data_IF_377263208249
#
_entry.id   IF_377263208249
#
_cell.length_a   1.000
_cell.length_b   1.000
_cell.length_c   1.000
_cell.angle_alpha   90.00
_cell.angle_beta   90.00
_cell.angle_gamma   90.00
#
_symmetry.space_group_name_H-M   'P 1'
#
loop_
_entity.id
_entity.type
_entity.pdbx_description
1 polymer ?
#
# COMPACT_ATOMS: atom_id res chain seq x y z
N UNK A 1 10.84 -11.75 30.23
CA UNK A 1 9.95 -11.31 28.52
C UNK A 1 10.19 -12.73 27.34
N UNK A 2 9.39 -13.14 27.16
CA UNK A 2 9.76 -13.64 25.47
C UNK A 2 8.04 -12.94 24.34
N UNK A 3 8.52 -13.15 23.18
CA UNK A 3 7.89 -12.78 22.53
C UNK A 3 7.66 -13.78 21.22
N UNK A 4 5.82 -14.18 21.07
CA UNK A 4 5.74 -14.74 20.15
C UNK A 4 5.37 -14.32 18.89
N UNK A 5 5.85 -14.80 17.61
CA UNK A 5 5.31 -14.19 16.40
C UNK A 5 4.54 -15.28 15.54
N UNK A 6 3.12 -14.92 15.30
CA UNK A 6 2.10 -15.07 14.93
C UNK A 6 2.02 -14.57 13.46
N UNK A 7 2.13 -15.81 12.68
CA UNK A 7 1.63 -15.75 11.12
C UNK A 7 0.24 -16.34 10.42
N UNK A 8 -0.11 -16.28 9.73
CA UNK A 8 -1.19 -16.56 8.83
C UNK A 8 -2.38 -16.61 9.42
N UNK A 9 -2.89 -15.38 10.24
CA UNK A 9 -3.61 -14.63 10.82
C UNK A 9 -4.96 -14.37 9.48
N UNK A 10 -6.15 -14.46 9.95
CA UNK A 10 -6.72 -14.07 8.87
C UNK A 10 -7.32 -12.49 8.71
N UNK A 11 -6.77 -12.00 7.68
CA UNK A 11 -6.71 -10.82 6.90
C UNK A 11 -7.93 -9.74 6.86
N UNK A 12 -9.19 -10.67 6.82
CA UNK A 12 -10.32 -9.88 6.52
C UNK A 12 -10.64 -9.52 7.89
N UNK A 13 -9.99 -9.99 8.95
CA UNK A 13 -10.72 -9.78 10.81
C UNK A 13 -10.00 -8.27 11.10
N UNK A 14 -10.80 -7.79 12.01
CA UNK A 14 -10.71 -6.35 12.41
C UNK A 14 -9.38 -7.13 13.35
N UNK A 15 -8.35 -5.75 13.55
CA UNK A 15 -7.65 -5.45 14.01
C UNK A 15 -7.71 -5.67 16.09
N UNK A 16 -9.05 -5.46 15.89
CA UNK A 16 -9.39 -5.51 17.96
C UNK A 16 -9.89 -7.17 18.07
N UNK A 17 -10.97 -7.48 17.06
CA UNK A 17 -11.33 -8.88 17.63
C UNK A 17 -10.54 -9.59 17.20
N UNK A 18 -9.32 -9.46 16.58
CA UNK A 18 -8.10 -10.43 16.16
C UNK A 18 -7.48 -10.24 17.48
N UNK A 19 -6.77 -9.23 18.18
CA UNK A 19 -5.86 -9.00 19.50
C UNK A 19 -6.71 -9.52 20.48
N UNK A 20 -8.25 -9.51 20.67
CA UNK A 20 -9.11 -10.22 21.87
C UNK A 20 -9.17 -11.94 21.79
N UNK A 21 -9.35 -12.14 21.01
CA UNK A 21 -9.05 -14.07 20.73
C UNK A 21 -7.48 -14.28 20.65
N UNK A 22 -6.45 -13.57 20.19
CA UNK A 22 -5.44 -13.69 20.63
C UNK A 22 -4.73 -13.59 22.02
N UNK A 23 -5.36 -12.55 22.72
CA UNK A 23 -5.28 -12.75 24.31
C UNK A 23 -6.20 -13.40 24.99
N UNK A 24 -7.08 -13.96 24.87
CA UNK A 24 -7.76 -15.39 25.09
C UNK A 24 -7.07 -16.62 24.88
N UNK A 25 -6.85 -17.42 23.37
CA UNK A 25 -6.23 -18.07 23.14
C UNK A 25 -4.51 -18.53 24.30
N UNK A 26 -3.92 -17.11 24.34
CA UNK A 26 -2.65 -17.46 24.50
C UNK A 26 -2.37 -16.99 26.44
N UNK A 27 -3.50 -16.62 26.83
CA UNK A 27 -3.50 -16.72 28.45
C UNK A 27 -3.30 -17.70 28.91
N UNK A 28 -3.84 -19.08 28.35
CA UNK A 28 -3.86 -20.51 28.83
C UNK A 28 -2.40 -20.42 29.72
N UNK A 29 -1.61 -20.35 28.46
CA UNK A 29 -0.05 -20.62 28.55
C UNK A 29 0.94 -19.96 28.92
N UNK A 30 0.03 -18.85 30.26
CA UNK A 30 0.74 -17.48 30.72
C UNK A 30 0.24 -16.30 30.50
N UNK A 31 0.94 -15.74 31.66
CA UNK A 31 0.72 -14.39 31.43
C UNK A 31 1.19 -12.92 30.55
N UNK A 32 0.14 -12.63 29.23
CA UNK A 32 0.05 -11.84 28.35
C UNK A 32 0.62 -10.60 28.38
N UNK A 33 1.30 -10.18 28.30
CA UNK A 33 1.52 -8.38 28.63
C UNK A 33 1.12 -7.64 27.41
N UNK A 34 1.14 -8.17 26.16
CA UNK A 34 0.51 -7.15 25.26
C UNK A 34 0.59 -7.86 24.03
N UNK A 35 -0.53 -7.86 22.84
CA UNK A 35 -0.74 -8.20 21.84
C UNK A 35 -0.79 -7.24 20.99
N UNK A 36 0.01 -6.89 19.58
CA UNK A 36 0.36 -6.45 18.77
C UNK A 36 -0.20 -6.92 17.48
N UNK A 37 -1.46 -6.91 17.08
CA UNK A 37 -1.04 -7.01 15.41
C UNK A 37 -0.65 -6.20 14.44
N UNK A 38 -0.47 -6.52 13.60
CA UNK A 38 -0.01 -5.76 12.40
C UNK A 38 -1.20 -5.38 11.56
N UNK A 39 -1.45 -4.29 11.32
CA UNK A 39 -2.38 -3.77 10.06
C UNK A 39 -1.95 -3.64 8.71
N UNK A 40 -0.81 -2.92 8.81
CA UNK A 40 0.16 -3.16 7.65
C UNK A 40 0.04 -3.55 6.13
N UNK A 41 -0.02 -3.57 5.14
CA UNK A 41 -0.40 -4.35 3.81
C UNK A 41 1.01 -4.88 3.99
N UNK A 42 2.13 -4.88 4.61
CA UNK A 42 3.37 -6.13 4.22
C UNK A 42 3.30 -6.85 5.43
N UNK A 43 2.59 -6.24 6.13
CA UNK A 43 2.38 -7.24 7.82
C UNK A 43 1.15 -7.68 8.11
N UNK A 44 0.21 -7.38 7.11
CA UNK A 44 -1.18 -8.67 7.48
C UNK A 44 -1.04 -9.04 7.25
N UNK A 45 -1.82 -10.06 8.77
CA UNK A 45 -2.09 -11.52 8.70
C UNK A 45 -0.79 -11.76 9.75
N UNK A 46 -0.19 -10.68 10.61
CA UNK A 46 1.03 -11.19 11.79
C UNK A 46 0.79 -10.60 12.73
N UNK A 47 0.76 -11.14 13.59
CA UNK A 47 1.00 -10.68 15.15
C UNK A 47 1.78 -11.14 16.02
N UNK A 48 2.20 -10.22 17.29
CA UNK A 48 3.26 -10.12 18.23
C UNK A 48 2.69 -10.15 19.58
N UNK A 49 2.52 -11.50 19.63
CA UNK A 49 2.38 -11.94 21.59
C UNK A 49 3.35 -12.04 22.29
N UNK A 50 3.52 -10.87 23.64
CA UNK A 50 4.33 -10.59 24.65
C UNK A 50 3.61 -11.04 25.76
N UNK A 51 4.91 -12.05 26.09
CA UNK A 51 4.45 -12.89 26.93
C UNK A 51 5.47 -12.31 28.36
N UNK A 52 4.86 -12.30 29.75
CA UNK A 52 6.00 -12.02 30.52
C UNK A 52 7.05 -13.20 30.95
N UNK A 53 6.64 -14.19 30.71
CA UNK A 53 7.72 -15.14 30.73
C UNK A 53 8.42 -15.98 29.57
N UNK A 54 9.44 -16.19 29.48
CA UNK A 54 10.25 -16.87 28.12
C UNK A 54 9.67 -18.09 27.60
N UNK A 55 9.61 -18.86 29.05
CA UNK A 55 8.85 -20.42 29.18
C UNK A 55 7.56 -20.36 28.58
N UNK A 56 6.67 -19.68 28.84
CA UNK A 56 4.90 -19.73 27.93
C UNK A 56 5.10 -19.43 27.10
N UNK A 57 6.30 -18.82 26.24
CA UNK A 57 6.57 -17.89 24.85
C UNK A 57 6.51 -19.54 24.43
N UNK A 58 7.53 -19.87 24.73
CA UNK A 58 8.19 -20.96 23.98
C UNK A 58 7.37 -22.17 23.99
N UNK A 59 6.52 -22.71 25.33
CA UNK A 59 5.07 -24.12 25.19
C UNK A 59 3.74 -23.37 24.03
N UNK A 60 3.61 -22.31 24.42
CA UNK A 60 2.67 -21.67 23.39
C UNK A 60 3.03 -21.89 21.81
N UNK A 61 4.60 -21.28 21.30
CA UNK A 61 4.86 -21.69 19.89
C UNK A 61 4.87 -23.17 19.62
N UNK A 62 4.97 -23.70 20.52
CA UNK A 62 4.89 -25.56 20.14
C UNK A 62 3.94 -26.01 19.90
N UNK A 63 2.93 -25.86 20.87
CA UNK A 63 1.78 -26.52 21.42
C UNK A 63 0.46 -25.94 20.53
N UNK A 64 0.14 -25.01 20.26
CA UNK A 64 -0.75 -24.15 19.42
C UNK A 64 -0.57 -23.56 17.74
N UNK A 65 0.69 -24.61 17.88
CA UNK A 65 1.45 -24.27 16.18
C UNK A 65 0.46 -24.83 15.13
N UNK A 66 0.03 -24.39 14.65
CA UNK A 66 -1.72 -25.09 13.35
C UNK A 66 -2.66 -24.99 13.76
N UNK A 67 -3.01 -24.00 14.80
CA UNK A 67 -4.12 -23.93 15.81
C UNK A 67 -5.49 -23.18 14.37
N UNK A 68 -6.27 -23.74 14.42
CA UNK A 68 -7.31 -23.01 13.87
C UNK A 68 -7.85 -21.79 14.04
N UNK A 69 -7.28 -20.16 13.60
CA UNK A 69 -8.51 -19.03 14.27
C UNK A 69 -9.18 -18.57 13.01
N UNK A 70 -10.25 -18.36 12.72
CA UNK A 70 -11.19 -17.75 11.81
C UNK A 70 -10.99 -18.41 10.71
N UNK A 71 -10.78 -19.97 10.48
CA UNK A 71 -10.94 -20.84 9.79
C UNK A 71 -9.53 -20.62 8.37
N UNK A 72 -8.67 -20.06 9.21
CA UNK A 72 -6.96 -20.04 9.18
C UNK A 72 -6.20 -20.72 10.13
N UNK A 73 -5.29 -21.65 9.75
CA UNK A 73 -4.03 -22.37 11.05
C UNK A 73 -3.06 -21.55 10.93
N UNK A 74 -3.30 -20.53 12.15
CA UNK A 74 -2.16 -19.65 12.64
C UNK A 74 -0.87 -20.72 12.60
N UNK A 75 0.45 -20.18 12.28
CA UNK A 75 1.60 -20.46 12.31
C UNK A 75 2.19 -19.78 13.76
N UNK A 76 2.54 -20.68 14.30
CA UNK A 76 4.03 -19.37 15.71
C UNK A 76 5.35 -20.36 15.33
N UNK A 77 6.00 -19.09 15.67
CA UNK A 77 7.70 -18.62 15.67
C UNK A 77 7.95 -18.24 16.73
N UNK A 78 8.82 -18.30 17.69
CA UNK A 78 9.59 -17.57 18.56
C UNK A 78 10.33 -16.23 17.88
N UNK A 79 10.00 -14.84 18.14
CA UNK A 79 10.01 -13.81 17.77
C UNK A 79 11.63 -13.47 17.44
N UNK A 80 12.21 -13.49 16.20
CA UNK A 80 13.83 -13.29 16.25
C UNK A 80 14.29 -11.71 16.50
N UNK A 81 13.53 -10.90 16.91
CA UNK A 81 13.83 -9.54 17.61
C UNK A 81 13.31 -9.26 18.85
N UNK A 82 13.50 -8.32 19.95
CA UNK A 82 12.90 -8.51 20.79
C UNK A 82 11.57 -7.24 20.51
N UNK A 83 10.49 -7.27 21.34
CA UNK A 83 9.33 -6.51 20.70
C UNK A 83 9.67 -5.01 21.43
N UNK A 84 9.27 -3.95 21.04
CA UNK A 84 9.46 -2.91 21.37
C UNK A 84 9.34 -2.48 22.37
N UNK A 85 8.21 -3.17 22.96
CA UNK A 85 7.70 -3.01 24.76
C UNK A 85 8.09 -3.85 25.49
N UNK A 86 9.83 -4.88 25.09
CA UNK A 86 10.36 -5.76 26.00
C UNK A 86 11.87 -4.55 25.81
N UNK A 87 12.00 -4.22 25.11
CA UNK A 87 13.68 -2.81 24.97
C UNK A 87 12.51 -1.63 25.25
N UNK A 88 11.60 -1.01 25.76
CA UNK A 88 11.19 -0.30 27.09
C UNK A 88 11.29 -0.49 28.06
N UNK A 89 10.79 -1.59 28.75
CA UNK A 89 10.61 -2.25 30.03
C UNK A 89 12.36 -2.95 30.36
N UNK A 90 13.09 -3.62 29.43
CA UNK A 90 14.49 -3.61 29.67
C UNK A 90 15.47 -2.80 29.82
N UNK A 91 15.46 -1.53 29.74
CA UNK A 91 16.18 -0.67 29.26
C UNK A 91 17.70 -0.49 30.09
N UNK A 92 18.39 -1.29 29.27
CA UNK A 92 19.74 -0.35 29.23
C UNK A 92 20.43 0.54 28.57
N UNK A 93 20.68 1.45 28.98
CA UNK A 93 21.07 2.76 28.71
C UNK A 93 21.92 2.95 26.91
N UNK A 94 22.61 1.68 26.68
CA UNK A 94 23.28 1.64 25.21
C UNK A 94 22.54 1.66 24.13
N UNK A 95 21.07 1.32 24.24
CA UNK A 95 20.61 0.94 22.75
C UNK A 95 19.97 2.20 22.52
N UNK A 96 19.46 2.85 23.42
CA UNK A 96 18.48 4.53 23.29
C UNK A 96 19.44 5.11 21.96
N UNK A 97 20.80 4.84 21.75
CA UNK A 97 21.48 5.86 21.10
C UNK A 97 21.61 5.19 19.69
N UNK A 98 21.13 4.39 19.48
CA UNK A 98 21.35 3.77 17.93
C UNK A 98 19.82 3.84 17.28
N UNK A 99 18.53 4.47 17.78
CA UNK A 99 17.28 4.64 17.21
C UNK A 99 16.65 5.98 17.66
N UNK A 100 17.20 6.61 16.80
CA UNK A 100 16.40 8.35 17.42
C UNK A 100 14.82 8.14 16.89
N UNK A 101 14.13 8.66 17.85
CA UNK A 101 12.97 8.59 17.39
C UNK A 101 12.47 10.05 16.53
N UNK A 102 10.95 9.19 15.73
CA UNK A 102 10.48 9.35 14.44
C UNK A 102 10.29 10.83 14.32
N UNK A 103 10.01 11.32 15.43
CA UNK A 103 10.13 13.05 15.45
C UNK A 103 11.53 13.85 14.49
N UNK A 104 12.52 13.00 14.81
CA UNK A 104 13.81 14.02 14.21
C UNK A 104 14.41 13.56 12.50
N UNK A 105 13.62 12.45 12.09
CA UNK A 105 13.41 12.24 10.58
C UNK A 105 12.56 13.30 9.73
N UNK A 106 11.92 13.81 10.21
CA UNK A 106 11.14 14.69 9.47
C UNK A 106 12.49 16.27 9.36
N UNK A 107 12.90 16.25 10.13
CA UNK A 107 13.27 17.57 9.95
C UNK A 107 14.58 17.92 9.44
N UNK A 108 15.46 16.39 9.40
CA UNK A 108 16.57 16.39 8.43
C UNK A 108 16.75 16.08 7.04
N UNK A 109 15.19 16.02 6.47
CA UNK A 109 15.23 15.78 5.05
C UNK A 109 14.97 17.56 4.42
N UNK A 110 14.31 18.01 5.09
CA UNK A 110 14.02 19.50 4.89
C UNK A 110 15.85 20.46 4.69
N UNK A 111 16.04 20.21 5.65
CA UNK A 111 17.43 21.26 6.07
C UNK A 111 18.70 20.55 4.70
N UNK A 112 18.82 19.59 4.10
CA UNK A 112 19.71 18.83 3.20
C UNK A 112 18.98 19.28 2.15
N UNK A 113 17.90 20.00 1.43
CA UNK A 113 17.36 19.94 0.30
C UNK A 113 17.92 22.07 0.26
N UNK A 114 17.58 22.57 1.12
CA UNK A 114 17.73 24.22 0.86
C UNK A 114 19.34 24.18 1.13
N UNK A 115 20.48 23.46 1.19
CA UNK A 115 21.85 23.88 1.26
C UNK A 115 22.50 23.80 -0.39
N UNK A 116 21.44 22.80 -1.34
CA UNK A 116 22.35 22.36 -2.05
C UNK A 116 21.53 23.77 -3.49
N UNK A 117 21.33 24.89 -3.29
CA UNK A 117 20.64 25.32 -4.70
C UNK A 117 21.37 27.00 -4.30
N UNK A 118 22.28 26.98 -3.53
CA UNK A 118 23.41 28.37 -3.17
C UNK A 118 24.79 28.57 -3.46
N UNK A 119 25.68 27.53 -4.21
CA UNK A 119 26.48 28.19 -5.00
C UNK A 119 26.97 27.74 -6.70
N UNK A 120 26.04 28.93 -7.61
CA UNK A 120 27.61 28.59 -8.50
C UNK A 120 28.00 29.91 -8.40
N UNK A 121 29.16 30.13 -8.64
CA UNK A 121 29.83 31.96 -9.43
C UNK A 121 29.55 32.07 -10.73
N UNK A 122 28.57 33.21 -10.82
CA UNK A 122 28.33 33.69 -12.36
C UNK A 122 29.33 34.79 -12.71
N UNK A 123 29.44 35.02 -13.76
CA UNK A 123 30.55 36.17 -14.47
C UNK A 123 30.10 36.10 -16.32
N UNK A 124 29.47 37.24 -16.40
CA UNK A 124 29.58 37.87 -18.05
C UNK A 124 28.47 37.44 -18.59
N UNK A 125 27.30 37.78 -19.68
CA UNK A 125 27.50 39.53 -20.02
C UNK A 125 25.83 39.17 -21.18
N UNK A 126 25.29 40.04 -21.56
CA UNK A 126 23.74 40.03 -22.03
C UNK A 126 24.11 40.58 -23.58
N UNK A 127 22.90 40.09 -24.47
CA UNK A 127 21.87 40.74 -25.06
C UNK A 127 20.76 39.58 -25.85
N UNK A 128 19.66 40.45 -26.19
CA UNK A 128 18.83 41.11 -26.98
C UNK A 128 17.98 40.42 -27.48
N UNK A 129 16.48 40.61 -27.60
CA UNK A 129 15.72 39.74 -28.67
C UNK A 129 13.97 39.40 -27.85
N UNK A 130 13.09 40.10 -28.13
CA UNK A 130 11.72 39.93 -28.03
C UNK A 130 11.25 38.46 -28.91
N UNK A 131 9.96 38.27 -28.60
CA UNK A 131 8.91 37.93 -27.49
C UNK A 131 8.17 36.75 -27.85
N UNK A 132 7.98 35.80 -26.97
CA UNK A 132 6.37 35.20 -26.61
C UNK A 132 5.89 34.13 -26.25
N UNK A 133 5.05 33.91 -25.20
CA UNK A 133 3.92 32.74 -24.91
C UNK A 133 4.31 31.67 -24.32
N UNK A 134 3.33 31.65 -22.94
CA UNK A 134 2.78 30.16 -22.55
C UNK A 134 3.51 29.10 -21.78
N UNK A 135 2.70 28.57 -21.04
CA UNK A 135 2.36 27.43 -20.17
C UNK A 135 3.18 27.32 -18.72
N UNK A 136 2.84 26.94 -17.19
CA UNK A 136 2.97 26.45 -16.78
C UNK A 136 3.18 24.88 -17.34
N UNK A 137 3.45 23.75 -16.99
CA UNK A 137 2.69 23.20 -14.99
C UNK A 137 3.72 22.28 -14.79
N UNK A 138 3.50 21.92 -13.70
CA UNK A 138 3.49 20.49 -12.90
C UNK A 138 4.78 19.38 -13.35
N UNK A 139 5.71 18.90 -12.10
CA UNK A 139 6.31 17.74 -12.33
C UNK A 139 6.62 17.03 -11.23
N UNK A 140 5.47 16.21 -11.07
CA UNK A 140 5.38 14.91 -10.00
C UNK A 140 6.68 14.14 -10.46
N UNK A 141 7.19 13.63 -10.23
CA UNK A 141 8.09 12.73 -11.14
C UNK A 141 7.81 11.14 -10.70
N UNK A 142 7.85 10.38 -11.83
CA UNK A 142 7.52 9.26 -11.59
C UNK A 142 8.66 7.99 -11.05
N UNK A 143 7.98 6.88 -10.86
CA UNK A 143 8.88 5.44 -11.04
C UNK A 143 10.02 5.37 -9.84
N UNK A 144 9.22 4.20 -8.98
CA UNK A 144 10.08 3.12 -8.44
C UNK A 144 9.18 1.64 -8.66
N UNK A 145 9.65 0.91 -9.83
CA UNK A 145 9.18 -0.73 -9.87
C UNK A 145 8.83 -1.35 -8.48
N UNK A 146 8.59 -0.94 -7.81
CA UNK A 146 8.21 -2.07 -6.53
C UNK A 146 7.46 -3.32 -7.10
N UNK A 147 8.12 -4.36 -7.06
CA UNK A 147 7.12 -5.60 -6.83
C UNK A 147 5.48 -5.44 -6.76
N UNK A 148 4.44 -5.09 -7.10
CA UNK A 148 3.40 -4.99 -6.63
C UNK A 148 2.72 -6.82 -6.09
N UNK A 149 2.47 -6.66 -4.53
CA UNK A 149 1.79 -7.18 -4.18
C UNK A 149 0.08 -7.25 -5.20
N UNK A 150 0.00 -7.97 -6.26
CA UNK A 150 -0.93 -8.09 -6.86
C UNK A 150 -2.15 -7.88 -5.73
N UNK A 151 -3.06 -6.71 -5.20
CA UNK A 151 -3.81 -7.01 -5.06
C UNK A 151 -4.67 -7.49 -6.22
N UNK A 152 -5.70 -8.68 -6.19
CA UNK A 152 -6.18 -9.02 -7.39
C UNK A 152 -6.95 -7.77 -7.83
N UNK A 153 -7.26 -7.16 -8.94
CA UNK A 153 -7.64 -6.35 -9.24
C UNK A 153 -9.45 -6.24 -8.91
N UNK A 154 -9.85 -7.08 -8.57
CA UNK A 154 -11.27 -7.71 -7.65
C UNK A 154 -11.16 -6.72 -6.76
N UNK A 155 -10.15 -6.71 -6.28
CA UNK A 155 -10.12 -5.83 -4.53
C UNK A 155 -9.53 -4.54 -4.65
N UNK A 156 -10.15 -3.85 -6.05
CA UNK A 156 -9.94 -2.32 -5.74
C UNK A 156 -10.97 -2.00 -5.88
N UNK A 157 -11.12 -1.36 -4.45
CA UNK A 157 -11.73 -0.49 -3.77
C UNK A 157 -12.69 0.67 -4.96
N UNK A 158 -13.89 0.41 -5.42
CA UNK A 158 -14.61 1.48 -5.97
C UNK A 158 -14.13 2.90 -6.14
N UNK A 159 -13.68 3.35 -7.48
CA UNK A 159 -13.16 4.59 -7.94
C UNK A 159 -13.80 5.22 -9.06
N UNK A 160 -14.17 6.53 -8.77
CA UNK A 160 -14.59 7.10 -10.41
C UNK A 160 -13.27 7.03 -11.48
N UNK A 161 -12.53 6.59 -11.37
CA UNK A 161 -11.71 6.51 -12.33
C UNK A 161 -11.19 4.95 -12.84
N UNK A 162 -11.66 4.56 -13.99
CA UNK A 162 -11.37 3.25 -14.61
C UNK A 162 -10.17 2.99 -15.33
N UNK A 163 -9.28 1.71 -14.89
CA UNK A 163 -8.23 1.72 -15.62
C UNK A 163 -8.13 0.75 -16.81
N UNK A 164 -7.54 0.50 -18.01
CA UNK A 164 -8.71 0.02 -19.15
C UNK A 164 -7.11 -0.24 -19.85
N UNK A 165 -6.52 -1.89 -19.57
CA UNK A 165 -5.42 -2.83 -20.13
C UNK A 165 -5.91 -2.92 -21.10
N UNK A 166 -5.03 -3.73 -21.55
CA UNK A 166 -5.16 -4.38 -23.87
C UNK A 166 -6.54 -3.62 -24.49
N UNK A 167 -5.97 -2.46 -24.03
CA UNK A 167 -6.77 -1.42 -25.80
C UNK A 167 -5.91 -1.88 -27.22
N UNK A 168 -7.11 -1.85 -28.42
CA UNK A 168 -5.71 -2.56 -29.37
C UNK A 168 -5.51 -0.65 -29.78
N UNK A 169 -4.48 -0.33 -30.23
CA UNK A 169 -3.63 -0.03 -31.18
C UNK A 169 -4.83 0.90 -32.45
N UNK A 170 -5.91 0.41 -32.74
CA UNK A 170 -6.70 1.44 -33.60
C UNK A 170 -8.04 1.55 -32.98
N UNK A 171 -7.92 1.66 -31.38
CA UNK A 171 -9.33 2.10 -30.53
C UNK A 171 -8.28 3.64 -29.94
N UNK A 172 -9.11 4.43 -30.58
CA UNK A 172 -8.82 6.12 -29.95
C UNK A 172 -10.18 6.51 -29.18
N UNK A 173 -9.73 7.50 -28.27
CA UNK A 173 -10.48 8.18 -27.20
C UNK A 173 -11.98 8.39 -27.92
N UNK A 174 -12.11 8.28 -29.23
CA UNK A 174 -13.58 8.63 -29.58
C UNK A 174 -14.21 7.43 -29.49
N UNK A 175 -13.46 6.49 -29.96
CA UNK A 175 -14.04 4.97 -30.00
C UNK A 175 -14.21 4.39 -28.60
N UNK A 176 -13.53 4.55 -27.62
CA UNK A 176 -13.44 4.44 -26.08
C UNK A 176 -14.66 5.26 -25.64
N UNK A 177 -14.81 6.82 -26.07
CA UNK A 177 -15.75 7.32 -25.44
C UNK A 177 -17.43 7.09 -25.61
N UNK A 178 -17.63 5.92 -26.63
CA UNK A 178 -18.79 5.66 -27.44
C UNK A 178 -19.05 4.58 -26.70
N UNK A 179 -18.08 3.68 -25.87
CA UNK A 179 -18.29 2.50 -25.30
C UNK A 179 -18.59 3.24 -24.30
N UNK A 180 -17.62 3.43 -23.04
CA UNK A 180 -17.73 4.11 -22.11
C UNK A 180 -18.72 5.55 -21.67
N UNK A 181 -19.31 6.47 -22.47
CA UNK A 181 -20.31 6.97 -22.89
C UNK A 181 -21.31 6.68 -22.52
N UNK A 182 -21.91 5.56 -22.73
CA UNK A 182 -23.20 4.82 -22.54
C UNK A 182 -23.44 4.95 -21.50
N UNK A 183 -23.06 4.98 -20.61
CA UNK A 183 -22.92 4.62 -18.94
C UNK A 183 -23.38 6.21 -18.39
N UNK A 184 -24.26 6.23 -17.36
CA UNK A 184 -24.42 7.68 -16.47
C UNK A 184 -22.77 8.20 -15.66
N UNK A 185 -22.64 9.32 -15.85
CA UNK A 185 -21.59 10.13 -15.42
C UNK A 185 -20.10 10.36 -16.12
N UNK A 186 -20.20 9.48 -17.15
CA UNK A 186 -19.16 9.90 -17.96
C UNK A 186 -18.64 11.09 -18.05
N UNK A 187 -17.08 11.11 -17.93
CA UNK A 187 -16.33 12.60 -18.10
C UNK A 187 -15.04 12.80 -19.12
N UNK A 188 -13.85 12.02 -19.03
CA UNK A 188 -13.55 12.32 -20.12
C UNK A 188 -12.67 10.66 -20.73
N UNK A 189 -12.07 10.39 -21.83
CA UNK A 189 -11.08 9.30 -21.62
C UNK A 189 -9.69 9.52 -22.33
N UNK A 190 -8.50 9.09 -21.01
CA UNK A 190 -7.26 9.80 -21.24
C UNK A 190 -6.14 8.94 -21.75
N UNK A 191 -5.86 8.51 -22.95
CA UNK A 191 -4.93 7.71 -23.14
C UNK A 191 -3.12 7.95 -22.85
N UNK A 192 -2.60 7.18 -22.52
CA UNK A 192 -1.30 7.88 -22.04
C UNK A 192 -0.40 7.47 -23.00
N UNK A 193 0.24 8.75 -23.16
CA UNK A 193 1.07 8.74 -24.38
C UNK A 193 2.22 8.20 -23.94
N UNK A 194 3.32 7.43 -24.08
CA UNK A 194 4.05 6.71 -24.40
C UNK A 194 3.94 4.91 -23.93
N UNK A 195 3.15 4.67 -23.40
CA UNK A 195 2.24 3.23 -23.37
C UNK A 195 1.24 3.07 -24.32
N UNK A 196 0.92 2.66 -25.34
CA UNK A 196 0.37 1.67 -26.25
C UNK A 196 -0.42 0.90 -25.30
N UNK A 197 -1.99 0.45 -25.89
CA UNK A 197 -2.78 -0.27 -24.92
C UNK A 197 -3.40 0.11 -23.61
N UNK A 198 -3.21 1.33 -23.34
CA UNK A 198 -3.38 1.46 -21.58
C UNK A 198 -4.23 2.96 -21.90
N UNK A 199 -5.23 2.89 -21.33
CA UNK A 199 -6.03 4.16 -21.24
C UNK A 199 -7.05 4.20 -19.60
N UNK A 200 -7.31 5.70 -19.25
CA UNK A 200 -8.15 5.82 -18.35
C UNK A 200 -9.48 6.61 -18.61
N UNK A 201 -10.68 5.95 -17.61
CA UNK A 201 -11.73 6.78 -18.34
C UNK A 201 -11.81 7.48 -16.91
N UNK A 202 -12.30 8.33 -16.82
CA UNK A 202 -12.97 9.40 -15.23
C UNK A 202 -14.39 9.40 -15.34
N UNK A 203 -14.84 9.18 -14.51
CA UNK A 203 -16.79 9.29 -14.51
C UNK A 203 -16.44 10.62 -13.24
N UNK A 204 -17.46 11.18 -13.22
CA UNK A 204 -18.27 12.19 -12.06
C UNK A 204 -18.48 11.00 -10.69
N UNK A 205 -19.41 9.97 -11.23
CA UNK A 205 -19.55 9.72 -10.34
C UNK A 205 -19.13 7.66 -9.99
N UNK A 206 -18.30 7.69 -8.83
CA UNK A 206 -18.38 6.24 -8.62
C UNK A 206 -19.32 4.96 -9.37
N UNK A 207 -20.60 5.21 -9.17
CA UNK A 207 -21.95 4.02 -9.29
C UNK A 207 -21.17 4.39 -10.96
N UNK A 208 -21.50 5.23 -11.73
CA UNK A 208 -21.28 5.10 -12.94
C UNK A 208 -19.94 4.08 -13.51
N UNK A 209 -18.61 4.28 -12.64
CA UNK A 209 -17.65 3.62 -13.29
C UNK A 209 -17.96 2.06 -12.35
N UNK A 210 -18.72 1.83 -11.53
CA UNK A 210 -19.26 0.51 -11.70
C UNK A 210 -19.61 -0.34 -12.23
N UNK A 211 -20.92 0.44 -13.00
CA UNK A 211 -21.43 -0.19 -13.86
C UNK A 211 -20.89 -0.45 -15.37
N UNK A 212 -20.10 0.50 -15.77
CA UNK A 212 -19.34 0.32 -16.85
C UNK A 212 -18.56 -0.51 -16.94
N UNK A 213 -17.49 -0.64 -15.78
CA UNK A 213 -16.11 -1.51 -15.70
C UNK A 213 -17.03 -2.98 -15.69
N UNK A 214 -18.33 -3.21 -14.94
CA UNK A 214 -19.17 -4.40 -15.11
C UNK A 214 -19.60 -4.73 -16.07
N UNK A 215 -19.79 -4.15 -17.32
CA UNK A 215 -20.59 -3.83 -18.47
C UNK A 215 -19.36 -4.13 -19.48
N UNK A 216 -18.41 -3.81 -19.04
CA UNK A 216 -17.52 -3.58 -20.26
C UNK A 216 -15.72 -4.54 -19.79
N UNK A 217 -15.91 -5.09 -18.84
CA UNK A 217 -15.14 -5.68 -18.26
C UNK A 217 -14.93 -7.02 -19.10
N UNK A 218 -13.53 -7.56 -19.65
CA UNK A 218 -13.67 -8.88 -20.68
C UNK A 218 -14.04 -9.10 -21.87
N UNK A 219 -15.08 -7.78 -22.31
CA UNK A 219 -15.27 -7.66 -23.67
C UNK A 219 -13.99 -7.35 -25.09
N UNK A 220 -14.24 -8.17 -25.60
CA UNK A 220 -13.19 -8.67 -26.81
C UNK A 220 -13.00 -7.56 -27.80
N UNK A 221 -12.40 -6.73 -27.96
CA UNK A 221 -11.95 -5.40 -29.30
C UNK A 221 -11.18 -6.31 -30.02
N UNK A 222 -11.88 -6.34 -31.21
CA UNK A 222 -11.14 -6.87 -32.08
C UNK A 222 -10.47 -8.48 -31.56
N UNK A 223 -8.96 -8.32 -31.56
CA UNK A 223 -8.34 -9.56 -31.07
C UNK A 223 -7.64 -9.17 -30.02
N UNK A 224 -7.99 -8.69 -28.81
CA UNK A 224 -7.65 -8.67 -27.64
C UNK A 224 -8.73 -8.60 -26.76
N UNK A 225 -8.64 -9.02 -25.70
CA UNK A 225 -9.67 -8.91 -24.48
C UNK A 225 -9.02 -7.81 -23.62
N UNK A 226 -10.00 -6.55 -23.67
CA UNK A 226 -10.48 -5.29 -22.70
C UNK A 226 -10.51 -5.70 -21.30
N UNK A 227 -9.04 -5.63 -20.72
CA UNK A 227 -8.96 -5.73 -18.92
C UNK A 227 -9.58 -4.12 -18.12
N UNK A 228 -10.68 -4.75 -17.62
CA UNK A 228 -11.37 -2.58 -17.17
C UNK A 228 -10.86 -3.10 -15.46
N UNK A 229 -10.26 -2.50 -14.83
CA UNK A 229 -9.81 -2.38 -13.55
C UNK A 229 -10.22 -0.92 -12.66
N UNK A 230 -10.33 -0.73 -11.60
CA UNK A 230 -10.44 0.80 -11.23
C UNK A 230 -9.06 1.14 -10.72
N UNK A 231 -8.84 2.50 -10.67
CA UNK A 231 -7.15 3.13 -10.72
C UNK A 231 -7.08 2.90 -9.41
N UNK A 232 -5.78 2.01 -8.96
CA UNK A 232 -5.23 2.08 -8.07
C UNK A 232 -4.78 3.39 -7.42
N UNK A 233 -4.90 3.49 -5.78
CA UNK A 233 -4.66 4.71 -5.44
C UNK A 233 -3.28 4.81 -4.79
#
# INVERSE_FOLDING_TARGET
MGSVYVQNLEERAKSEPLTDALRTIFSEFGQVVDVVAKTNLKAKGQAFVVFAEAASAREAAEEINGFPLFDKPMRLAMARSRSDKTVEMSGSPAELEAHPPPSLYKTKRDKKLTKRHGKRPGGGTPADGRPSKIAKPSGLKSTSVAQAAVIPDEYLPPNKILFLQNVPDDYDVEGLAGIFGRFDGFREVRLVPGRRGIAFVEYEAEQGAVAAKESTAGITLGDRNLKVTYQRQ
#
